data_IF_788639290329
#
_entry.id   IF_788639290329
#
_cell.length_a   1.000
_cell.length_b   1.000
_cell.length_c   1.000
_cell.angle_alpha   90.00
_cell.angle_beta   90.00
_cell.angle_gamma   90.00
#
_symmetry.space_group_name_H-M   'P 1'
#
loop_
_entity.id
_entity.type
_entity.pdbx_description
1 polymer ?
#
# COMPACT_ATOMS: atom_id res chain seq x y z
N UNK A 1 -39.46 -13.48 9.38
CA UNK A 1 -38.29 -14.48 8.79
C UNK A 1 -37.46 -13.59 8.01
N UNK A 2 -36.15 -13.05 8.56
CA UNK A 2 -35.18 -12.25 7.68
C UNK A 2 -33.93 -12.06 8.73
N UNK A 3 -33.22 -13.01 9.12
CA UNK A 3 -32.02 -12.50 10.22
C UNK A 3 -30.81 -11.92 8.91
N UNK A 4 -31.05 -10.15 9.14
CA UNK A 4 -29.71 -9.92 8.97
C UNK A 4 -28.88 -10.54 9.87
N UNK A 5 -27.97 -10.71 8.98
CA UNK A 5 -26.59 -11.63 9.87
C UNK A 5 -25.77 -10.14 10.30
N UNK A 6 -25.54 -9.71 10.23
CA UNK A 6 -24.85 -8.49 10.95
C UNK A 6 -23.62 -9.45 10.87
N UNK A 7 -22.22 -9.04 9.96
CA UNK A 7 -21.44 -9.48 10.12
C UNK A 7 -20.89 -8.82 11.09
N UNK A 8 -20.74 -9.09 12.71
CA UNK A 8 -19.66 -8.82 13.75
C UNK A 8 -18.30 -8.77 13.25
N UNK A 9 -17.79 -7.57 12.82
CA UNK A 9 -16.52 -7.16 12.39
C UNK A 9 -15.22 -7.64 13.53
N UNK A 10 -15.44 -8.69 13.93
CA UNK A 10 -14.30 -9.00 14.74
C UNK A 10 -12.81 -8.60 14.24
N UNK A 11 -11.77 -7.94 15.33
CA UNK A 11 -10.83 -7.59 14.68
C UNK A 11 -9.67 -8.66 14.30
N UNK A 12 -10.35 -9.79 13.21
CA UNK A 12 -9.50 -10.36 12.86
C UNK A 12 -8.87 -10.35 11.38
N UNK A 13 -7.62 -10.30 11.54
CA UNK A 13 -6.76 -10.07 10.25
C UNK A 13 -7.29 -11.17 9.53
N UNK A 14 -8.24 -11.26 8.12
CA UNK A 14 -8.17 -12.67 7.58
C UNK A 14 -6.87 -12.77 6.88
N UNK A 15 -6.58 -14.39 6.75
CA UNK A 15 -5.20 -14.54 6.10
C UNK A 15 -6.02 -15.23 4.75
N UNK A 16 -4.31 -15.66 3.71
CA UNK A 16 -4.55 -16.53 2.84
C UNK A 16 -5.21 -18.08 3.23
N UNK A 17 -5.22 -17.96 4.32
CA UNK A 17 -5.91 -19.23 4.59
C UNK A 17 -7.73 -19.19 4.08
N UNK A 18 -7.94 -17.92 4.78
CA UNK A 18 -9.35 -17.65 5.02
C UNK A 18 -9.93 -17.70 3.56
N UNK A 19 -9.43 -16.45 2.97
CA UNK A 19 -9.52 -16.46 1.25
C UNK A 19 -9.68 -18.05 0.89
N UNK A 20 -8.56 -19.36 0.97
CA UNK A 20 -9.02 -20.38 0.51
C UNK A 20 -9.76 -21.48 0.63
N UNK A 21 -10.26 -21.13 2.23
CA UNK A 21 -11.34 -21.69 2.45
C UNK A 21 -13.02 -21.02 1.72
N UNK A 22 -12.43 -19.91 1.62
CA UNK A 22 -13.85 -19.31 0.82
C UNK A 22 -13.83 -19.89 -1.05
N UNK A 23 -12.58 -20.02 -0.85
CA UNK A 23 -12.20 -20.35 -2.17
C UNK A 23 -13.04 -22.03 -2.87
N UNK A 24 -12.48 -22.49 -1.49
CA UNK A 24 -12.84 -24.22 -1.89
C UNK A 24 -14.21 -24.55 -1.84
N UNK A 25 -14.87 -23.50 -1.07
CA UNK A 25 -16.46 -23.85 -0.55
C UNK A 25 -17.21 -23.13 -2.10
N UNK A 26 -16.50 -22.37 -2.47
CA UNK A 26 -17.27 -21.51 -3.99
C UNK A 26 -17.26 -22.61 -4.86
N UNK A 27 -16.39 -23.18 -5.47
CA UNK A 27 -15.52 -24.38 -6.13
C UNK A 27 -14.94 -25.50 -5.36
N UNK A 28 -16.55 -26.66 -4.51
CA UNK A 28 -15.91 -27.95 -4.25
C UNK A 28 -15.19 -28.58 -4.98
N UNK A 29 -15.51 -29.20 -6.12
CA UNK A 29 -14.65 -29.96 -7.29
C UNK A 29 -13.21 -29.36 -7.01
N UNK A 30 -12.50 -28.63 -6.74
CA UNK A 30 -11.19 -27.87 -7.46
C UNK A 30 -10.16 -29.07 -7.15
N UNK A 31 -9.44 -29.12 -7.67
CA UNK A 31 -8.04 -29.87 -7.48
C UNK A 31 -7.04 -29.10 -7.40
N UNK A 32 -7.27 -28.03 -7.01
CA UNK A 32 -6.42 -26.74 -6.27
C UNK A 32 -5.69 -26.64 -4.55
N UNK A 33 -5.08 -27.23 -4.89
CA UNK A 33 -3.79 -27.52 -3.66
C UNK A 33 -3.67 -26.02 -2.79
N UNK A 34 -3.77 -26.02 -1.70
CA UNK A 34 -3.42 -24.42 -1.02
C UNK A 34 -2.11 -23.62 -1.63
N UNK A 35 -1.27 -24.94 -1.16
CA UNK A 35 0.33 -24.32 -2.13
C UNK A 35 -0.07 -23.64 -2.87
N UNK A 36 -0.21 -24.05 -4.41
CA UNK A 36 -0.32 -23.52 -5.39
C UNK A 36 -1.62 -22.76 -5.49
N UNK A 37 -2.54 -21.96 -4.77
CA UNK A 37 -3.65 -21.19 -4.55
C UNK A 37 -2.62 -19.75 -4.17
N UNK A 38 -1.61 -20.20 -2.81
CA UNK A 38 -1.35 -19.09 -2.31
C UNK A 38 0.40 -18.58 -3.04
N UNK A 39 0.82 -19.77 -4.26
CA UNK A 39 1.70 -19.23 -5.19
C UNK A 39 1.38 -18.41 -6.27
N UNK A 40 0.29 -18.61 -6.76
CA UNK A 40 -0.82 -18.02 -7.62
C UNK A 40 -1.07 -16.28 -7.60
N UNK A 41 -1.47 -16.05 -6.32
CA UNK A 41 -1.73 -14.98 -5.32
C UNK A 41 -0.67 -14.29 -5.05
N UNK A 42 0.50 -14.76 -5.06
CA UNK A 42 1.53 -14.26 -4.37
C UNK A 42 2.34 -14.00 -5.72
N UNK A 43 2.29 -14.58 -7.09
CA UNK A 43 2.88 -14.08 -8.00
C UNK A 43 1.99 -12.68 -8.49
N UNK A 44 0.64 -12.86 -8.34
CA UNK A 44 0.02 -11.83 -9.09
C UNK A 44 0.19 -10.19 -8.29
N UNK A 45 0.31 -11.01 -6.74
CA UNK A 45 0.65 -9.58 -5.84
C UNK A 45 1.84 -8.98 -6.33
N UNK A 46 2.58 -9.59 -7.21
CA UNK A 46 4.40 -9.28 -7.39
C UNK A 46 4.03 -8.48 -8.26
N UNK A 47 3.26 -8.93 -8.91
CA UNK A 47 3.07 -8.15 -10.16
C UNK A 47 2.52 -6.83 -10.43
N UNK A 48 1.45 -7.16 -9.79
CA UNK A 48 0.60 -5.77 -9.64
C UNK A 48 1.20 -4.80 -8.62
N UNK A 49 2.07 -4.96 -7.88
CA UNK A 49 3.27 -4.10 -6.81
C UNK A 49 3.62 -3.56 -7.96
N UNK A 50 4.55 -4.21 -9.12
CA UNK A 50 5.57 -3.72 -10.24
C UNK A 50 4.95 -2.95 -10.80
N UNK A 51 3.72 -3.47 -11.37
CA UNK A 51 2.88 -2.45 -12.59
C UNK A 51 3.25 -0.96 -11.70
N UNK A 52 2.79 -1.09 -10.55
CA UNK A 52 2.00 0.09 -9.76
C UNK A 52 3.76 1.10 -9.78
N UNK A 53 4.56 0.25 -9.19
CA UNK A 53 6.20 0.58 -9.17
C UNK A 53 6.27 1.56 -10.33
N UNK A 54 5.94 1.04 -11.63
CA UNK A 54 6.11 1.86 -12.64
C UNK A 54 5.42 2.99 -12.86
N UNK A 55 4.54 3.57 -12.35
CA UNK A 55 3.58 4.48 -12.43
C UNK A 55 1.89 4.14 -12.91
N UNK A 56 1.92 2.78 -13.01
CA UNK A 56 0.22 2.38 -12.95
C UNK A 56 -0.55 2.52 -12.15
N UNK A 57 -1.87 2.56 -12.66
CA UNK A 57 -3.07 2.66 -11.17
C UNK A 57 -3.61 0.83 -11.56
N UNK A 58 -3.98 0.53 -10.24
CA UNK A 58 -4.60 -0.64 -9.98
C UNK A 58 -6.02 -0.51 -9.79
N UNK A 59 -6.91 -0.47 -10.16
CA UNK A 59 -8.35 -1.20 -10.06
C UNK A 59 -8.51 -2.35 -9.19
N UNK A 60 -9.12 -1.46 -8.01
CA UNK A 60 -9.65 -3.19 -6.78
C UNK A 60 -10.86 -3.76 -7.54
N UNK A 61 -11.31 -3.12 -8.78
CA UNK A 61 -13.18 -3.93 -8.76
C UNK A 61 -13.79 -3.48 -7.96
N UNK A 62 -15.00 -3.54 -8.31
CA UNK A 62 -16.06 -3.70 -7.54
C UNK A 62 -16.81 -2.22 -6.91
N UNK A 63 -16.27 -1.17 -7.79
CA UNK A 63 -16.30 0.48 -6.93
C UNK A 63 -15.27 -0.03 -5.27
N UNK A 64 -14.38 -0.60 -5.58
CA UNK A 64 -13.71 -0.21 -4.31
C UNK A 64 -12.55 0.19 -4.34
N UNK A 65 -12.37 1.49 -5.53
CA UNK A 65 -11.24 2.51 -5.34
C UNK A 65 -9.89 2.11 -6.30
N UNK A 66 -8.79 2.95 -6.75
CA UNK A 66 -8.12 2.41 -6.99
C UNK A 66 -6.09 2.50 -6.13
N UNK A 67 -5.79 1.64 -5.94
CA UNK A 67 -4.50 1.48 -5.82
C UNK A 67 -3.12 2.38 -6.67
N UNK A 68 -2.50 3.45 -6.17
CA UNK A 68 -1.22 4.22 -6.94
C UNK A 68 -0.75 4.63 -6.02
N UNK A 69 1.06 4.79 -6.74
CA UNK A 69 1.76 5.78 -6.16
C UNK A 69 1.43 7.39 -6.52
N UNK A 70 0.99 8.39 -5.63
CA UNK A 70 0.55 9.08 -5.47
C UNK A 70 1.82 10.25 -5.54
N UNK A 71 2.33 11.60 -6.66
CA UNK A 71 2.78 12.75 -5.96
C UNK A 71 2.46 13.67 -5.50
N UNK A 72 3.47 14.39 -4.23
CA UNK A 72 2.46 15.02 -3.49
C UNK A 72 3.17 16.02 -3.37
N UNK A 73 2.86 17.51 -3.36
CA UNK A 73 3.69 18.61 -3.31
C UNK A 73 3.75 19.05 -1.90
N UNK A 74 4.88 19.42 -1.53
CA UNK A 74 4.94 19.71 0.17
C UNK A 74 4.82 21.24 -0.07
N UNK A 75 3.45 21.43 0.17
CA UNK A 75 3.08 23.35 0.60
C UNK A 75 3.83 24.33 1.97
N UNK A 76 4.18 23.73 2.26
CA UNK A 76 4.70 24.51 3.71
C UNK A 76 6.21 24.22 3.58
N UNK A 77 6.72 25.18 2.88
CA UNK A 77 8.54 25.37 2.87
C UNK A 77 8.54 26.25 4.18
N UNK A 78 7.79 27.01 4.86
CA UNK A 78 8.01 28.33 5.61
C UNK A 78 7.66 27.22 6.72
N UNK A 79 7.07 26.00 7.51
CA UNK A 79 7.09 25.09 8.25
C UNK A 79 7.34 23.56 7.66
N UNK A 80 8.83 23.66 7.51
CA UNK A 80 8.89 22.71 6.77
C UNK A 80 8.94 21.27 8.08
N UNK A 81 8.01 20.23 7.00
CA UNK A 81 8.25 19.14 8.23
C UNK A 81 9.69 18.56 8.26
N UNK A 82 9.58 18.06 9.25
CA UNK A 82 11.11 17.94 10.08
C UNK A 82 11.41 16.28 9.52
N UNK A 83 12.51 15.78 9.74
CA UNK A 83 12.90 14.54 8.88
C UNK A 83 13.24 14.19 9.74
N UNK A 84 12.82 13.00 10.59
CA UNK A 84 12.95 12.06 12.11
C UNK A 84 13.81 10.80 11.18
N UNK A 85 14.46 10.69 10.16
CA UNK A 85 14.98 9.59 9.67
C UNK A 85 16.69 10.07 9.85
N UNK A 86 16.96 11.40 9.50
CA UNK A 86 18.00 12.10 9.28
C UNK A 86 18.31 11.90 10.80
N UNK A 87 17.53 12.94 11.32
CA UNK A 87 17.29 13.74 12.57
C UNK A 87 17.72 12.66 13.78
N UNK A 88 17.40 11.27 13.86
CA UNK A 88 17.71 10.45 14.62
C UNK A 88 19.12 9.54 14.05
N UNK A 89 19.23 9.40 12.79
CA UNK A 89 20.91 9.20 12.60
C UNK A 89 22.06 10.16 13.22
N UNK A 90 21.42 11.45 13.00
CA UNK A 90 22.71 12.53 13.87
C UNK A 90 22.50 12.41 15.39
N UNK A 91 21.37 12.30 15.82
CA UNK A 91 21.20 12.48 17.29
C UNK A 91 21.46 10.40 17.79
N UNK A 92 21.98 9.89 17.15
CA UNK A 92 22.72 8.81 17.25
C UNK A 92 24.65 8.92 17.16
N UNK A 93 24.98 9.79 16.62
CA UNK A 93 26.15 10.25 16.60
C UNK A 93 26.30 11.82 17.46
N UNK A 94 25.52 11.89 18.56
CA UNK A 94 25.81 12.93 19.47
C UNK A 94 25.20 14.39 19.08
N UNK A 95 24.82 14.62 17.74
CA UNK A 95 24.74 15.97 16.81
C UNK A 95 22.77 15.85 17.69
N UNK A 96 22.38 16.89 18.63
CA UNK A 96 21.08 17.77 18.86
C UNK A 96 21.04 18.79 18.14
N UNK A 97 20.58 18.60 16.66
CA UNK A 97 20.10 19.44 15.49
C UNK A 97 18.54 18.62 14.62
N UNK A 98 17.79 19.39 13.97
CA UNK A 98 16.63 18.91 13.66
C UNK A 98 17.08 18.88 12.18
N UNK A 99 16.77 18.08 11.40
CA UNK A 99 16.97 18.06 9.98
C UNK A 99 15.18 18.35 9.23
N UNK A 100 15.45 18.77 8.07
CA UNK A 100 14.34 19.36 7.30
C UNK A 100 14.25 18.57 6.28
N UNK A 101 13.18 18.21 5.46
CA UNK A 101 13.16 17.76 3.85
C UNK A 101 12.92 19.21 3.46
N UNK A 102 13.95 19.07 2.30
CA UNK A 102 14.08 20.34 0.99
C UNK A 102 13.49 19.94 -0.22
N UNK A 103 13.00 18.58 -0.03
CA UNK A 103 12.26 18.22 -1.29
C UNK A 103 10.96 18.74 -1.81
N UNK A 104 10.93 19.11 -2.93
CA UNK A 104 9.51 19.77 -3.53
C UNK A 104 8.11 18.75 -3.26
N UNK A 105 8.80 17.43 -3.80
CA UNK A 105 7.97 16.59 -4.03
C UNK A 105 8.05 15.31 -2.65
N UNK A 106 6.58 14.62 -2.26
CA UNK A 106 7.05 13.19 -1.80
C UNK A 106 6.39 12.44 -2.47
N UNK A 107 6.14 11.28 -2.52
CA UNK A 107 5.62 10.11 -3.27
C UNK A 107 4.97 9.24 -1.94
N UNK A 108 4.00 8.78 -2.20
CA UNK A 108 3.38 7.41 -1.02
C UNK A 108 2.64 6.50 -1.66
N UNK A 109 2.31 5.49 -1.52
CA UNK A 109 1.66 4.50 -2.16
C UNK A 109 0.11 5.37 -1.63
N UNK A 110 -0.87 4.98 -2.32
CA UNK A 110 -2.29 5.62 -1.95
C UNK A 110 -3.54 4.88 -2.41
N UNK A 111 -4.46 4.80 -1.62
CA UNK A 111 -5.68 4.29 -1.90
C UNK A 111 -6.66 5.25 -2.47
N UNK A 112 -7.07 5.61 -3.98
CA UNK A 112 -7.97 6.55 -4.22
C UNK A 112 -9.34 5.67 -4.12
N UNK A 113 -9.87 6.55 -3.21
CA UNK A 113 -11.70 6.03 -3.01
C UNK A 113 -12.35 6.86 -3.74
N UNK A 114 -11.96 8.02 -4.57
CA UNK A 114 -13.31 8.57 -5.18
C UNK A 114 -14.11 8.13 -5.80
N UNK A 115 -14.52 6.72 -6.60
CA UNK A 115 -15.20 6.04 -7.10
C UNK A 115 -15.54 4.84 -6.07
N UNK A 116 -14.89 4.90 -5.04
CA UNK A 116 -15.27 3.96 -4.14
C UNK A 116 -17.01 3.70 -3.37
N UNK A 117 -17.41 3.15 -3.10
CA UNK A 117 -19.06 3.23 -3.37
C UNK A 117 -19.05 2.16 -1.48
N UNK A 118 -18.26 1.85 -0.69
CA UNK A 118 -17.89 1.09 0.69
C UNK A 118 -18.50 1.83 1.66
N UNK A 119 -18.93 1.62 2.20
CA UNK A 119 -19.89 2.44 3.46
C UNK A 119 -18.74 2.40 4.15
N UNK A 120 -18.42 3.92 5.10
CA UNK A 120 -17.56 4.33 6.35
C UNK A 120 -15.91 3.91 5.65
N UNK A 121 -15.95 4.57 4.10
CA UNK A 121 -14.62 4.25 2.94
C UNK A 121 -13.31 5.14 4.10
N UNK A 122 -13.46 6.22 4.71
CA UNK A 122 -12.25 6.64 5.41
C UNK A 122 -11.86 6.04 6.61
N UNK A 123 -12.92 5.06 7.20
CA UNK A 123 -12.36 4.81 8.02
C UNK A 123 -11.03 3.36 8.35
N UNK A 124 -11.20 2.90 6.49
CA UNK A 124 -10.26 2.13 5.99
C UNK A 124 -9.02 2.76 5.54
N UNK A 125 -7.51 1.88 5.92
CA UNK A 125 -6.04 2.35 4.86
C UNK A 125 -5.68 1.52 4.24
N UNK A 126 -5.13 1.62 3.17
CA UNK A 126 -3.68 0.63 2.74
C UNK A 126 -3.05 1.27 3.18
N UNK A 127 -2.50 0.09 3.86
CA UNK A 127 -0.62 -0.02 4.45
C UNK A 127 0.05 -0.98 3.36
N UNK A 128 0.79 -0.59 2.94
CA UNK A 128 1.82 -0.97 2.06
C UNK A 128 2.59 -2.23 2.81
N UNK A 129 3.14 -3.43 2.34
CA UNK A 129 4.01 -4.36 3.39
C UNK A 129 5.25 -3.46 3.76
N UNK A 130 5.74 -3.49 4.87
CA UNK A 130 6.96 -3.32 5.59
C UNK A 130 8.09 -4.05 5.35
N UNK A 131 9.32 -3.80 6.17
CA UNK A 131 10.28 -4.61 5.43
C UNK A 131 11.20 -4.69 4.37
N UNK A 132 12.44 -5.19 5.02
CA UNK A 132 13.94 -4.64 3.75
C UNK A 132 13.47 -4.80 2.27
N UNK A 133 12.27 -6.09 1.90
CA UNK A 133 11.87 -6.66 0.99
C UNK A 133 10.42 -5.79 0.27
N UNK A 134 9.69 -5.15 1.43
CA UNK A 134 8.78 -4.30 1.30
C UNK A 134 8.63 -3.24 0.25
N UNK A 135 6.76 -3.01 -0.08
CA UNK A 135 6.53 -2.50 -1.24
C UNK A 135 6.88 -1.08 -0.78
N UNK A 136 7.19 -0.68 0.54
CA UNK A 136 7.12 1.00 1.06
C UNK A 136 9.18 0.89 0.72
N UNK A 137 9.74 0.08 0.78
CA UNK A 137 11.32 0.16 0.72
C UNK A 137 11.50 -0.11 -0.82
N UNK A 138 10.78 -0.63 -1.54
CA UNK A 138 10.89 -0.65 -2.96
C UNK A 138 10.56 0.73 -3.67
N UNK A 139 9.99 1.39 -3.12
CA UNK A 139 9.40 2.59 -3.52
C UNK A 139 10.77 3.62 -3.57
N UNK A 140 10.81 3.54 -2.23
CA UNK A 140 12.44 4.25 -1.76
C UNK A 140 13.73 4.19 -2.86
N UNK A 141 13.79 2.45 -2.81
CA UNK A 141 14.77 2.11 -3.66
C UNK A 141 14.62 2.90 -5.39
N UNK A 142 13.41 2.55 -5.51
CA UNK A 142 13.56 2.93 -6.83
C UNK A 142 13.72 4.49 -7.13
N UNK A 143 13.00 5.22 -6.21
CA UNK A 143 13.30 6.94 -6.34
C UNK A 143 14.72 7.38 -5.92
N UNK A 144 15.42 6.79 -5.42
CA UNK A 144 17.25 6.67 -4.91
C UNK A 144 17.53 6.14 -6.37
N UNK A 145 17.58 4.93 -6.77
CA UNK A 145 18.12 4.66 -8.03
C UNK A 145 17.83 4.98 -9.33
N UNK A 146 16.65 5.42 -9.44
CA UNK A 146 16.38 5.78 -11.22
C UNK A 146 15.77 7.42 -10.67
N UNK A 147 16.81 8.55 -11.02
CA UNK A 147 16.45 9.92 -11.43
C UNK A 147 15.34 9.91 -11.84
N UNK A 148 14.78 9.41 -13.20
CA UNK A 148 13.75 9.35 -13.60
C UNK A 148 12.67 9.03 -13.37
N UNK A 149 12.84 8.20 -12.50
CA UNK A 149 11.38 7.23 -11.95
C UNK A 149 9.91 8.38 -11.76
N UNK A 150 10.56 9.59 -10.96
CA UNK A 150 9.69 10.77 -11.00
C UNK A 150 8.96 10.90 -11.59
N UNK A 151 9.15 11.18 -12.86
CA UNK A 151 8.40 11.26 -13.75
C UNK A 151 6.72 10.59 -13.99
N UNK A 152 7.20 9.15 -13.97
CA UNK A 152 6.01 8.30 -13.69
C UNK A 152 5.01 8.60 -12.88
N UNK A 153 4.74 8.82 -11.82
CA UNK A 153 4.19 9.58 -10.81
C UNK A 153 3.30 10.85 -11.14
N UNK A 154 1.80 10.51 -11.58
CA UNK A 154 0.88 11.78 -11.57
C UNK A 154 0.44 12.30 -9.75
N UNK A 155 0.12 13.60 -9.62
CA UNK A 155 -0.24 14.45 -8.67
C UNK A 155 -1.74 14.07 -9.04
#
# INVERSE_FOLDING_TARGET
MNQETALQLTDEMYRVMDMFKVFKKQNPDTTITYPLFKFVLSQYNKKVSREILQGESFSLGSRMGVIKIKKIERKNFTRPAVDWGETNKLLKQGIRKRVFFTDRFYYRWCWEKKACNIPNKTVYKFSPTKGETGNKMALIKLLKTNEFAQLNFKS
#
